data_IF_295589172569
#
_entry.id   IF_295589172569
#
_cell.length_a   1.000
_cell.length_b   1.000
_cell.length_c   1.000
_cell.angle_alpha   90.00
_cell.angle_beta   90.00
_cell.angle_gamma   90.00
#
_symmetry.space_group_name_H-M   'P 1'
#
loop_
_entity.id
_entity.type
_entity.pdbx_description
1 polymer ?
#
# COMPACT_ATOMS: atom_id res chain seq x y z
N UNK A 1 -36.32 49.47 37.01
CA UNK A 1 -36.35 49.06 37.78
C UNK A 1 -35.76 47.73 37.63
N UNK A 2 -33.96 48.53 37.06
CA UNK A 2 -32.62 47.96 38.25
C UNK A 2 -32.26 46.61 38.19
N UNK A 3 -31.06 46.06 37.86
CA UNK A 3 -29.76 46.55 37.18
C UNK A 3 -29.28 45.54 36.66
N UNK A 4 -28.63 45.70 35.34
CA UNK A 4 -27.00 45.70 35.29
C UNK A 4 -26.26 45.12 36.05
N UNK A 5 -25.36 44.48 35.16
CA UNK A 5 -23.52 44.69 35.76
C UNK A 5 -22.91 43.97 34.17
N UNK A 6 -22.32 44.95 33.75
CA UNK A 6 -21.52 44.84 32.20
C UNK A 6 -19.96 44.55 32.76
N UNK A 7 -19.18 43.74 31.56
CA UNK A 7 -18.17 43.41 31.67
C UNK A 7 -16.94 44.29 32.66
N UNK A 8 -15.91 43.31 32.54
CA UNK A 8 -14.28 44.11 32.49
C UNK A 8 -13.49 43.25 32.51
N UNK A 9 -11.88 43.45 31.83
CA UNK A 9 -10.84 42.74 31.53
C UNK A 9 -10.31 42.44 32.30
N UNK A 10 -9.67 41.47 31.98
CA UNK A 10 -8.24 41.01 32.79
C UNK A 10 -7.39 40.82 31.52
N UNK A 11 -6.25 41.90 31.74
CA UNK A 11 -5.60 41.73 30.96
C UNK A 11 -3.95 41.12 31.24
N UNK A 12 -3.20 40.61 30.36
CA UNK A 12 -2.01 40.03 30.40
C UNK A 12 -1.02 40.72 31.53
N UNK A 13 -0.74 39.96 32.21
CA UNK A 13 0.41 39.83 33.08
C UNK A 13 0.43 39.22 34.15
N UNK A 14 1.42 38.01 34.26
CA UNK A 14 1.83 37.04 35.61
C UNK A 14 2.56 35.50 35.15
N UNK A 15 3.50 35.65 34.29
CA UNK A 15 4.49 34.64 34.27
C UNK A 15 5.74 34.97 33.99
N UNK A 16 6.14 35.32 34.90
CA UNK A 16 7.74 36.24 34.79
C UNK A 16 8.14 36.60 36.62
N UNK A 17 7.54 35.66 37.52
CA UNK A 17 8.95 35.15 38.77
C UNK A 17 8.76 34.15 39.30
N UNK A 18 9.43 33.05 39.24
CA UNK A 18 10.03 31.69 39.74
C UNK A 18 11.27 31.69 39.10
N UNK A 19 12.74 32.01 39.56
CA UNK A 19 13.81 31.58 40.06
C UNK A 19 14.47 32.38 40.38
N UNK A 20 14.95 32.80 41.30
CA UNK A 20 16.46 33.02 41.90
C UNK A 20 16.54 32.48 43.51
N UNK A 21 16.89 31.55 43.36
CA UNK A 21 17.96 31.23 44.59
C UNK A 21 19.34 30.45 44.28
N UNK A 22 20.47 30.98 44.68
CA UNK A 22 21.83 30.49 44.91
C UNK A 22 22.23 30.10 43.87
N UNK A 23 23.54 30.79 43.04
CA UNK A 23 24.76 31.60 43.71
C UNK A 23 26.22 30.62 43.37
N UNK A 24 26.41 31.11 41.83
CA UNK A 24 28.03 30.74 41.81
C UNK A 24 28.52 32.05 40.81
N UNK A 25 29.49 33.07 41.12
CA UNK A 25 30.32 34.13 40.54
C UNK A 25 30.85 33.39 39.66
N UNK A 26 30.67 33.41 38.12
CA UNK A 26 31.55 33.35 36.66
C UNK A 26 31.51 34.98 36.39
N UNK A 27 33.04 34.93 36.32
CA UNK A 27 33.90 36.20 35.61
C UNK A 27 33.07 36.54 34.00
N UNK A 28 32.86 38.12 34.14
CA UNK A 28 32.31 38.64 32.60
C UNK A 28 34.45 38.36 32.00
N UNK A 29 34.01 37.45 31.25
CA UNK A 29 35.13 37.57 29.82
C UNK A 29 34.26 37.65 28.47
N UNK A 30 34.46 39.09 27.48
CA UNK A 30 33.74 39.12 26.57
C UNK A 30 34.17 38.13 25.64
N UNK A 31 33.16 37.64 24.58
CA UNK A 31 33.58 37.24 23.78
C UNK A 31 32.09 37.53 22.98
N UNK A 32 32.11 37.91 22.09
CA UNK A 32 31.14 38.76 21.00
C UNK A 32 30.41 37.18 20.59
N UNK A 33 28.70 37.12 20.51
CA UNK A 33 28.39 35.79 19.63
C UNK A 33 27.91 36.35 18.21
N UNK A 34 28.60 36.24 17.38
CA UNK A 34 28.76 36.21 15.81
C UNK A 34 27.80 34.80 16.37
N UNK A 35 26.28 34.32 16.12
CA UNK A 35 26.09 33.51 15.73
C UNK A 35 25.71 33.58 14.55
N UNK A 36 26.28 33.17 13.22
CA UNK A 36 25.59 32.15 12.31
C UNK A 36 24.62 32.11 12.48
N UNK A 37 23.62 32.53 12.03
CA UNK A 37 22.04 31.79 11.97
C UNK A 37 21.84 30.69 11.10
N UNK A 38 21.68 29.26 11.77
CA UNK A 38 22.09 28.22 10.44
C UNK A 38 20.26 28.35 10.10
N UNK A 39 21.02 28.92 8.52
CA UNK A 39 20.42 29.04 7.47
C UNK A 39 19.18 27.93 7.16
N UNK A 40 17.83 27.62 7.17
CA UNK A 40 16.94 26.93 6.63
C UNK A 40 17.67 26.46 4.85
N UNK A 41 17.21 25.20 4.57
CA UNK A 41 17.81 24.99 3.49
C UNK A 41 16.90 24.13 2.72
N UNK A 42 15.89 24.55 1.63
CA UNK A 42 15.54 23.54 0.92
C UNK A 42 16.19 22.37 -0.12
N UNK A 43 15.99 20.77 0.49
CA UNK A 43 16.59 19.96 -0.36
C UNK A 43 15.79 18.52 -0.74
N UNK A 44 16.19 18.21 -1.95
CA UNK A 44 15.96 16.71 -1.75
C UNK A 44 16.90 15.76 -0.55
N UNK A 45 16.36 14.81 -0.12
CA UNK A 45 16.84 13.86 0.62
C UNK A 45 16.64 12.54 0.11
N UNK A 46 17.56 11.18 -0.53
CA UNK A 46 17.30 10.36 -0.68
C UNK A 46 18.30 9.35 0.32
N UNK A 47 17.34 9.06 1.20
CA UNK A 47 17.79 7.46 2.19
C UNK A 47 17.85 6.55 1.66
N UNK A 48 18.53 5.75 1.36
CA UNK A 48 19.05 4.60 1.49
C UNK A 48 19.36 3.32 2.47
N UNK A 49 18.89 2.35 1.94
CA UNK A 49 19.29 0.73 2.75
C UNK A 49 19.77 -0.22 2.02
N UNK A 50 20.40 -1.15 2.37
CA UNK A 50 20.93 -2.39 1.79
C UNK A 50 19.35 -3.50 1.82
N UNK A 51 19.54 -3.88 1.05
CA UNK A 51 18.57 -5.15 1.19
C UNK A 51 19.04 -6.62 1.41
N UNK A 52 18.44 -6.89 2.44
CA UNK A 52 19.04 -8.44 3.29
C UNK A 52 20.28 -8.07 3.71
N UNK A 53 21.02 -6.75 4.11
CA UNK A 53 22.18 -6.86 4.47
C UNK A 53 22.58 -7.79 5.72
N UNK A 54 21.64 -7.58 6.90
CA UNK A 54 22.10 -9.03 8.07
C UNK A 54 22.07 -10.00 7.24
N UNK A 55 21.08 -10.90 6.51
CA UNK A 55 21.62 -12.05 5.93
C UNK A 55 22.76 -11.96 5.05
N UNK A 56 23.83 -11.26 4.00
CA UNK A 56 24.52 -11.21 3.74
C UNK A 56 25.64 -11.54 4.78
N UNK A 57 25.73 -10.80 5.67
CA UNK A 57 26.71 -10.63 6.43
C UNK A 57 26.88 -11.17 7.89
N UNK A 58 25.61 -12.53 8.29
CA UNK A 58 25.47 -13.15 9.24
C UNK A 58 26.58 -14.45 8.98
N UNK A 59 27.38 -14.41 7.82
CA UNK A 59 28.02 -15.33 8.01
C UNK A 59 30.11 -14.97 7.77
N UNK A 60 29.91 -13.43 7.68
CA UNK A 60 31.03 -13.02 7.13
C UNK A 60 31.30 -12.48 8.34
N UNK A 61 32.87 -12.44 8.30
CA UNK A 61 33.89 -12.25 9.61
C UNK A 61 33.59 -10.62 9.78
N UNK A 62 34.31 -9.62 11.13
CA UNK A 62 34.03 -8.21 10.53
C UNK A 62 34.94 -7.80 10.13
N UNK A 63 36.21 -8.13 9.16
CA UNK A 63 37.13 -7.50 8.18
C UNK A 63 36.33 -7.32 6.81
N UNK A 64 35.94 -9.24 6.57
CA UNK A 64 34.83 -8.81 5.79
C UNK A 64 33.73 -8.05 5.34
N UNK A 65 33.30 -7.96 6.65
CA UNK A 65 31.72 -6.86 6.94
C UNK A 65 32.24 -5.77 6.59
N UNK A 66 33.26 -5.09 6.85
CA UNK A 66 34.09 -3.71 6.86
C UNK A 66 34.21 -3.50 5.48
N UNK A 67 35.29 -4.78 5.05
CA UNK A 67 35.52 -4.05 3.27
C UNK A 67 34.01 -4.18 2.67
N UNK A 68 32.93 -4.83 2.77
CA UNK A 68 31.88 -5.33 2.26
C UNK A 68 31.08 -3.74 2.12
N UNK A 69 31.11 -3.24 3.48
CA UNK A 69 30.70 -1.78 3.52
C UNK A 69 31.39 -1.11 2.83
N UNK A 70 32.83 -1.10 3.01
CA UNK A 70 33.67 0.15 2.45
C UNK A 70 32.94 0.00 0.68
N UNK A 71 33.35 -1.44 0.34
CA UNK A 71 33.04 -1.41 -1.09
C UNK A 71 31.76 -0.73 -1.63
N UNK A 72 30.95 -1.29 -0.60
CA UNK A 72 29.10 -0.60 -1.07
C UNK A 72 28.70 0.68 -1.52
N UNK A 73 29.71 1.47 -0.45
CA UNK A 73 29.66 2.86 0.14
C UNK A 73 30.69 3.83 -1.39
N UNK A 74 31.91 3.03 -1.52
CA UNK A 74 32.53 3.54 -2.77
C UNK A 74 31.68 3.41 -3.69
N UNK A 75 31.12 2.32 -3.83
CA UNK A 75 30.39 2.51 -5.23
C UNK A 75 29.10 2.94 -5.41
N UNK A 76 28.39 2.79 -4.61
CA UNK A 76 27.20 4.23 -4.23
C UNK A 76 27.59 5.55 -4.86
N UNK A 77 28.67 5.82 -4.22
CA UNK A 77 29.29 7.43 -4.63
C UNK A 77 30.04 7.45 -5.76
N UNK A 78 30.36 7.12 -6.54
CA UNK A 78 31.01 6.69 -7.56
C UNK A 78 29.77 7.08 -8.20
N UNK A 79 28.31 6.64 -8.51
CA UNK A 79 27.61 6.56 -9.18
C UNK A 79 26.81 7.93 -9.04
N UNK A 80 26.50 8.50 -7.43
CA UNK A 80 26.05 9.62 -7.33
C UNK A 80 27.04 11.12 -7.10
N UNK A 81 28.19 10.74 -7.06
CA UNK A 81 29.30 12.40 -7.31
C UNK A 81 29.71 12.81 -8.66
N UNK A 82 28.60 12.62 -9.44
CA UNK A 82 28.63 13.39 -10.70
C UNK A 82 28.66 14.57 -10.70
N UNK A 83 29.16 15.62 -11.64
CA UNK A 83 29.36 17.04 -11.88
C UNK A 83 27.92 17.31 -11.95
N UNK A 84 26.87 16.75 -12.97
CA UNK A 84 25.11 16.77 -13.28
C UNK A 84 24.25 16.70 -11.88
N UNK A 85 25.15 16.28 -10.96
CA UNK A 85 24.20 15.90 -9.55
C UNK A 85 24.60 16.86 -8.61
N UNK A 86 25.87 17.65 -8.43
CA UNK A 86 26.07 18.32 -7.91
C UNK A 86 25.23 19.83 -7.39
N UNK A 87 25.06 20.28 -6.18
CA UNK A 87 25.64 20.30 -5.44
C UNK A 87 25.16 18.71 -4.60
N UNK A 88 25.80 17.89 -4.02
CA UNK A 88 25.46 16.75 -3.19
C UNK A 88 26.14 15.93 -2.35
N UNK A 89 25.54 15.95 -1.52
CA UNK A 89 26.26 15.68 0.13
C UNK A 89 25.99 14.21 0.10
N UNK A 90 27.00 13.26 0.87
CA UNK A 90 26.63 11.61 0.64
C UNK A 90 27.43 11.43 2.50
N UNK A 91 26.41 11.38 3.29
CA UNK A 91 26.48 11.04 5.18
C UNK A 91 26.09 9.66 4.87
N UNK A 92 27.47 8.62 4.71
CA UNK A 92 27.22 7.10 5.41
C UNK A 92 26.48 7.17 6.52
N UNK A 93 25.34 6.02 6.70
CA UNK A 93 24.63 5.57 7.87
C UNK A 93 25.51 4.69 8.90
N UNK A 94 25.86 4.68 9.98
CA UNK A 94 26.39 3.47 10.70
C UNK A 94 25.65 2.14 10.25
N UNK A 95 26.51 1.22 8.91
CA UNK A 95 26.57 0.49 8.41
C UNK A 95 25.67 0.36 6.95
N UNK A 96 24.81 0.07 6.37
CA UNK A 96 24.18 -0.38 5.45
C UNK A 96 23.30 0.68 4.50
N UNK A 97 23.17 1.56 4.96
CA UNK A 97 22.33 3.20 4.33
C UNK A 97 23.13 4.47 4.47
N UNK A 98 22.80 4.94 3.93
CA UNK A 98 23.53 6.86 3.39
C UNK A 98 22.08 7.40 3.79
N UNK A 99 22.11 8.65 3.70
CA UNK A 99 21.49 9.78 3.44
C UNK A 99 22.35 10.75 2.54
N UNK A 100 21.88 11.04 1.70
CA UNK A 100 21.99 11.99 0.04
C UNK A 100 21.29 12.72 0.18
N UNK A 101 21.79 14.12 0.20
CA UNK A 101 21.17 15.14 0.27
C UNK A 101 21.62 16.07 -1.18
N UNK A 102 20.26 16.29 -1.61
CA UNK A 102 20.26 17.53 -3.27
C UNK A 102 20.55 18.42 -2.40
N UNK A 103 20.71 19.80 -2.25
CA UNK A 103 20.81 21.31 -2.44
C UNK A 103 20.60 21.71 -3.97
N UNK A 104 20.10 22.98 -3.56
CA UNK A 104 20.08 23.80 -4.89
C UNK A 104 20.84 24.44 -5.08
N UNK A 105 21.46 24.86 -6.69
CA UNK A 105 22.47 25.63 -7.30
C UNK A 105 22.16 27.15 -7.44
N UNK A 106 23.09 27.78 -7.09
CA UNK A 106 22.42 29.20 -7.48
C UNK A 106 21.77 29.77 -8.69
N UNK A 107 20.59 30.45 -8.44
CA UNK A 107 19.11 30.35 -9.58
C UNK A 107 18.30 29.24 -9.56
N UNK A 108 18.59 28.17 -9.30
CA UNK A 108 17.62 26.66 -9.57
C UNK A 108 16.42 26.71 -8.67
N UNK A 109 15.42 26.40 -9.54
CA UNK A 109 13.94 26.02 -8.45
C UNK A 109 14.01 24.92 -7.87
N UNK A 110 12.96 24.42 -7.24
CA UNK A 110 12.94 23.01 -6.59
C UNK A 110 12.76 22.15 -7.69
N UNK A 111 11.82 22.64 -8.92
CA UNK A 111 11.72 21.34 -9.95
C UNK A 111 13.00 20.76 -10.30
N UNK A 112 13.84 22.08 -10.20
CA UNK A 112 15.31 21.37 -10.95
C UNK A 112 16.02 20.54 -10.70
N UNK A 113 15.81 20.92 -9.16
CA UNK A 113 16.32 19.89 -7.98
C UNK A 113 16.11 18.66 -7.91
N UNK A 114 14.87 18.52 -7.98
CA UNK A 114 14.08 17.53 -8.00
C UNK A 114 14.39 16.77 -9.28
N UNK A 115 14.67 16.92 -10.27
CA UNK A 115 14.56 16.10 -11.36
C UNK A 115 16.03 16.26 -11.46
N UNK A 116 17.28 16.59 -10.56
CA UNK A 116 18.90 16.09 -11.02
C UNK A 116 18.62 15.06 -9.71
N UNK A 117 17.94 15.19 -8.19
CA UNK A 117 18.00 14.03 -7.23
C UNK A 117 17.33 12.55 -7.90
N UNK A 118 15.77 13.17 -8.68
CA UNK A 118 15.31 11.71 -9.44
C UNK A 118 16.75 11.08 -10.23
N UNK A 119 17.30 11.79 -10.88
CA UNK A 119 17.93 11.33 -12.40
C UNK A 119 19.11 10.64 -11.71
N UNK A 120 19.30 10.92 -10.34
CA UNK A 120 20.39 10.42 -9.42
C UNK A 120 19.75 8.81 -9.40
N UNK A 121 19.22 9.38 -8.54
CA UNK A 121 18.30 7.46 -8.28
C UNK A 121 18.21 6.73 -9.41
N UNK A 122 17.53 7.18 -10.22
CA UNK A 122 17.49 6.52 -11.57
C UNK A 122 18.44 5.86 -12.19
N UNK A 123 19.96 6.50 -12.24
CA UNK A 123 21.32 6.24 -12.26
C UNK A 123 21.57 4.77 -11.12
N UNK A 124 21.06 5.06 -9.55
CA UNK A 124 21.64 4.03 -8.88
C UNK A 124 21.05 2.46 -9.10
N UNK A 125 19.95 3.00 -9.48
CA UNK A 125 18.71 2.09 -9.39
C UNK A 125 19.15 0.76 -10.78
N UNK A 126 19.61 1.56 -11.75
CA UNK A 126 20.16 1.05 -13.15
C UNK A 126 22.01 0.43 -12.48
N UNK A 127 22.93 0.98 -11.58
CA UNK A 127 23.84 0.39 -11.20
C UNK A 127 23.68 -0.81 -10.17
N UNK A 128 22.16 -0.99 -9.54
CA UNK A 128 21.89 -1.62 -8.52
C UNK A 128 21.46 -3.07 -9.45
N UNK A 129 20.66 -2.36 -10.51
CA UNK A 129 20.21 -3.81 -11.44
C UNK A 129 21.50 -4.30 -12.53
N UNK A 130 22.47 -3.63 -13.02
CA UNK A 130 23.97 -3.88 -13.45
C UNK A 130 24.75 -4.85 -12.12
N UNK A 131 24.35 -4.97 -11.28
CA UNK A 131 24.73 -5.87 -9.83
C UNK A 131 26.67 -5.11 -9.42
N UNK A 132 26.71 -3.58 -9.90
CA UNK A 132 27.57 -2.58 -9.76
C UNK A 132 27.66 -1.86 -8.62
N UNK A 133 25.89 -2.23 -7.58
CA UNK A 133 25.78 -1.53 -6.29
C UNK A 133 25.23 -2.85 -5.74
N UNK A 134 25.47 -3.25 -4.63
CA UNK A 134 24.75 -4.06 -3.80
C UNK A 134 23.27 -3.29 -3.98
N UNK A 135 22.61 -4.35 -3.68
CA UNK A 135 21.01 -4.05 -3.79
C UNK A 135 20.23 -3.50 -2.50
N UNK A 136 20.06 -2.18 -3.33
CA UNK A 136 19.41 -0.52 -1.84
C UNK A 136 17.80 -0.49 -2.73
N UNK A 137 17.60 -0.27 -1.61
CA UNK A 137 16.27 1.01 -1.27
C UNK A 137 16.40 2.01 -1.19
N UNK A 138 15.55 2.71 -1.88
CA UNK A 138 15.84 4.12 -1.62
C UNK A 138 14.59 5.33 -1.63
N UNK A 139 13.94 6.22 -0.57
CA UNK A 139 13.50 6.70 -0.74
C UNK A 139 13.52 8.17 -0.95
N UNK A 140 12.67 8.54 -1.60
CA UNK A 140 13.15 10.21 -2.29
C UNK A 140 12.08 11.20 -1.48
N UNK A 141 12.16 11.89 -0.61
CA UNK A 141 11.69 13.33 -0.16
C UNK A 141 12.34 14.72 -0.47
N UNK A 142 10.75 15.80 -0.55
CA UNK A 142 11.22 17.42 -0.39
C UNK A 142 11.24 17.85 0.70
N UNK A 143 12.77 18.43 1.30
CA UNK A 143 11.43 19.10 2.62
C UNK A 143 12.60 19.97 3.24
N UNK A 144 12.80 20.60 3.78
CA UNK A 144 13.51 21.26 4.40
C UNK A 144 14.88 21.05 5.34
N UNK A 145 15.90 21.38 5.97
CA UNK A 145 16.80 21.34 6.57
C UNK A 145 16.99 22.68 7.66
N UNK A 146 17.93 22.38 8.71
CA UNK A 146 18.75 22.89 9.29
C UNK A 146 19.81 22.03 9.90
N UNK A 147 21.06 23.11 9.74
CA UNK A 147 22.35 22.21 10.05
C UNK A 147 22.79 23.00 11.35
N UNK A 148 23.64 22.08 12.37
CA UNK A 148 23.94 22.84 13.60
C UNK A 148 25.04 22.20 14.03
N UNK A 149 25.94 22.73 14.92
CA UNK A 149 26.92 21.85 15.48
C UNK A 149 26.78 20.89 16.36
N UNK A 150 26.72 20.05 16.64
CA UNK A 150 27.15 19.08 18.00
C UNK A 150 28.31 18.31 17.86
N UNK A 151 29.13 18.99 18.98
CA UNK A 151 29.94 17.93 19.59
C UNK A 151 31.39 18.40 18.83
N UNK A 152 31.27 19.24 17.56
CA UNK A 152 32.50 19.65 16.82
C UNK A 152 31.96 19.19 15.09
N UNK A 153 30.67 18.53 15.41
CA UNK A 153 30.24 17.61 13.66
C UNK A 153 28.67 18.60 13.90
N UNK A 154 28.74 18.66 12.22
CA UNK A 154 27.49 18.99 11.58
C UNK A 154 26.55 18.37 11.46
N UNK A 155 25.19 18.35 12.36
CA UNK A 155 24.04 17.44 12.39
C UNK A 155 23.37 18.23 11.29
N UNK A 156 22.33 17.50 10.92
CA UNK A 156 21.19 17.48 9.97
C UNK A 156 20.01 17.84 10.74
N UNK A 157 19.05 18.58 10.90
CA UNK A 157 17.92 18.53 11.35
C UNK A 157 16.75 18.81 10.57
N UNK A 158 15.70 18.06 10.27
CA UNK A 158 14.19 18.02 9.49
C UNK A 158 13.33 17.09 9.49
N UNK A 159 11.95 17.45 9.54
CA UNK A 159 11.04 16.65 9.62
C UNK A 159 10.75 15.23 8.11
N UNK A 160 11.94 16.03 7.66
CA UNK A 160 11.68 15.04 5.90
C UNK A 160 12.62 14.10 5.94
N UNK A 161 13.63 13.86 7.02
CA UNK A 161 14.40 12.63 7.03
C UNK A 161 13.02 11.53 7.57
N UNK A 162 12.07 11.71 8.07
CA UNK A 162 11.24 10.69 8.91
C UNK A 162 10.69 10.43 7.68
N UNK A 163 10.01 10.98 6.70
CA UNK A 163 9.06 10.70 5.78
C UNK A 163 10.18 9.94 4.69
N UNK A 164 11.36 10.40 4.17
CA UNK A 164 12.36 9.78 3.42
C UNK A 164 12.74 8.21 3.83
N UNK A 165 12.46 7.96 4.85
CA UNK A 165 13.03 6.84 5.55
C UNK A 165 12.27 6.20 5.25
N UNK A 166 10.96 6.40 5.82
CA UNK A 166 9.75 5.48 5.65
C UNK A 166 9.30 5.25 4.20
N UNK A 167 9.53 6.22 2.93
CA UNK A 167 9.46 5.32 1.41
C UNK A 167 10.55 4.74 1.13
N UNK A 168 11.54 4.43 2.09
CA UNK A 168 12.35 3.87 1.31
C UNK A 168 12.63 2.33 2.17
N UNK A 169 11.80 1.94 3.83
CA UNK A 169 10.80 0.91 4.43
C UNK A 169 9.93 0.65 3.66
N UNK A 170 9.40 1.43 2.84
CA UNK A 170 8.09 0.61 1.81
C UNK A 170 8.43 0.67 0.63
N UNK A 171 9.40 0.47 0.04
CA UNK A 171 9.99 -0.58 -1.13
C UNK A 171 10.66 -1.40 -0.53
N UNK A 172 10.22 -2.23 0.18
CA UNK A 172 10.55 -3.85 0.17
C UNK A 172 8.72 -4.39 0.68
N UNK A 173 8.07 -3.61 1.53
CA UNK A 173 7.02 -3.97 1.05
C UNK A 173 5.74 -4.11 -0.13
N UNK A 174 6.21 -3.08 -1.15
CA UNK A 174 5.89 -2.60 -2.43
C UNK A 174 6.63 -3.40 -3.94
N UNK A 175 8.27 -4.54 -3.47
CA UNK A 175 8.36 -4.66 -3.97
C UNK A 175 9.90 -3.69 -5.12
N UNK A 176 9.67 -2.28 -4.80
CA UNK A 176 10.42 -1.35 -5.62
C UNK A 176 11.66 -1.18 -4.89
N UNK A 177 12.84 -0.94 -5.74
CA UNK A 177 14.14 -0.46 -5.25
C UNK A 177 13.79 0.99 -4.72
N UNK A 178 13.28 2.28 -5.81
CA UNK A 178 12.47 3.16 -5.69
C UNK A 178 11.31 3.73 -4.76
N UNK A 179 10.98 4.44 -4.15
CA UNK A 179 9.50 5.38 -3.64
C UNK A 179 10.18 7.04 -3.49
N UNK A 180 9.18 7.82 -4.18
CA UNK A 180 9.11 8.97 -3.52
C UNK A 180 7.53 9.47 -3.51
N UNK A 181 7.55 10.56 -2.91
CA UNK A 181 6.08 10.72 -2.72
C UNK A 181 5.28 12.18 -4.07
N UNK A 182 4.23 12.59 -3.97
CA UNK A 182 3.65 12.99 -4.54
C UNK A 182 4.01 14.40 -5.03
N UNK A 183 4.58 14.96 -4.13
CA UNK A 183 5.29 16.13 -4.42
C UNK A 183 6.79 16.10 -5.21
N UNK A 184 7.71 15.32 -4.87
CA UNK A 184 8.87 15.13 -5.29
C UNK A 184 8.37 14.84 -7.05
N UNK A 185 7.33 13.93 -7.30
CA UNK A 185 6.61 13.42 -8.59
C UNK A 185 6.05 14.02 -9.40
N UNK A 186 5.54 15.11 -9.08
CA UNK A 186 4.62 16.16 -9.21
C UNK A 186 5.31 17.24 -9.89
N UNK A 187 7.25 17.36 -9.66
CA UNK A 187 7.87 18.15 -10.30
C UNK A 187 8.81 17.47 -11.51
N UNK A 188 8.47 16.26 -11.94
CA UNK A 188 8.83 15.46 -12.83
C UNK A 188 8.64 15.49 -14.28
N UNK A 189 8.84 16.86 -15.26
CA UNK A 189 8.25 16.87 -16.67
C UNK A 189 9.13 16.19 -17.53
N UNK A 190 10.12 15.80 -17.18
CA UNK A 190 10.94 14.89 -17.64
C UNK A 190 10.67 13.51 -17.87
N UNK A 191 10.60 12.95 -16.90
CA UNK A 191 10.28 11.44 -16.22
C UNK A 191 8.98 10.70 -16.35
N UNK A 192 7.99 12.19 -16.98
CA UNK A 192 6.60 12.01 -16.64
C UNK A 192 5.49 10.59 -17.30
N UNK A 193 6.50 10.24 -18.44
CA UNK A 193 5.77 8.94 -19.06
C UNK A 193 6.54 7.88 -18.66
N UNK A 194 7.35 7.79 -17.55
CA UNK A 194 7.59 6.75 -16.88
C UNK A 194 7.26 6.67 -15.03
N UNK A 195 6.55 7.63 -14.66
CA UNK A 195 5.88 7.44 -13.52
C UNK A 195 4.99 6.63 -13.09
N UNK A 196 5.56 5.82 -12.04
CA UNK A 196 3.90 5.17 -11.79
C UNK A 196 3.49 5.17 -10.48
N UNK A 197 2.11 5.20 -10.18
CA UNK A 197 1.05 5.23 -8.99
C UNK A 197 1.77 4.45 -8.38
N UNK A 198 1.89 3.93 -7.09
CA UNK A 198 2.36 2.91 -6.33
C UNK A 198 0.98 2.67 -5.65
N UNK A 199 0.34 3.41 -4.94
CA UNK A 199 -0.71 3.56 -3.95
C UNK A 199 -0.97 4.56 -2.85
N UNK A 200 -2.15 4.74 -2.38
CA UNK A 200 -1.81 5.81 -1.27
C UNK A 200 -2.16 5.03 0.46
N UNK A 201 -1.07 5.28 1.16
CA UNK A 201 -0.87 4.42 2.43
C UNK A 201 -1.12 5.55 3.57
N UNK A 202 -1.04 5.14 4.90
CA UNK A 202 -1.22 5.46 6.08
C UNK A 202 -0.68 4.38 6.61
N UNK A 203 0.64 4.52 7.19
CA UNK A 203 1.48 3.88 7.93
C UNK A 203 0.97 3.23 9.73
N UNK A 204 1.03 2.53 9.98
CA UNK A 204 0.42 2.11 11.24
C UNK A 204 0.76 3.65 12.31
N UNK A 205 2.14 4.05 12.68
CA UNK A 205 2.20 4.66 13.55
C UNK A 205 2.08 6.82 13.04
N UNK A 206 1.76 6.75 11.63
CA UNK A 206 1.67 8.11 11.20
C UNK A 206 -0.12 8.42 11.32
N UNK A 207 -0.95 9.83 11.23
CA UNK A 207 -1.90 10.19 11.35
C UNK A 207 -1.99 10.83 9.60
N UNK A 208 -1.06 11.13 8.68
CA UNK A 208 -0.94 11.37 7.47
C UNK A 208 -0.47 10.11 6.15
N UNK A 209 -1.68 10.00 5.70
CA UNK A 209 -1.42 9.57 3.88
C UNK A 209 -0.08 9.82 3.22
N UNK A 210 0.73 9.15 2.63
CA UNK A 210 1.64 9.14 1.69
C UNK A 210 0.95 8.90 0.65
N UNK A 211 1.26 9.37 -1.12
CA UNK A 211 0.93 9.01 -1.96
C UNK A 211 2.03 8.81 -2.33
N UNK A 212 2.47 7.26 -2.71
CA UNK A 212 3.70 6.70 -2.95
C UNK A 212 3.93 6.51 -4.97
N UNK A 213 4.75 6.84 -5.11
CA UNK A 213 5.42 7.02 -7.20
C UNK A 213 6.55 5.96 -7.06
N UNK A 214 6.68 5.63 -8.01
CA UNK A 214 7.87 5.22 -8.64
C UNK A 214 8.08 5.54 -10.09
N UNK A 215 9.10 4.97 -10.87
CA UNK A 215 10.02 5.38 -11.72
C UNK A 215 9.88 3.78 -12.41
N UNK A 216 9.22 3.19 -13.64
CA UNK A 216 9.12 2.29 -14.45
C UNK A 216 10.02 2.50 -15.51
N UNK A 217 11.28 2.02 -16.39
CA UNK A 217 11.75 2.15 -17.24
C UNK A 217 12.20 0.60 -17.89
N UNK A 218 12.81 0.88 -19.18
CA UNK A 218 13.53 -0.85 -19.13
C UNK A 218 14.75 -0.95 -18.63
N UNK A 219 14.61 -2.42 -18.26
CA UNK A 219 16.12 -2.45 -17.45
C UNK A 219 16.16 -1.97 -15.62
N UNK A 220 14.73 -1.40 -15.28
CA UNK A 220 14.76 -1.58 -14.05
C UNK A 220 13.31 -2.50 -13.62
N UNK A 221 13.21 -2.62 -12.79
CA UNK A 221 12.21 -3.31 -11.80
C UNK A 221 11.48 -4.88 -12.68
N UNK A 222 13.06 -5.34 -12.94
CA UNK A 222 13.14 -6.95 -13.75
C UNK A 222 12.30 -6.63 -15.06
N UNK A 223 12.47 -5.54 -16.02
CA UNK A 223 11.77 -5.31 -17.10
C UNK A 223 12.99 -5.57 -17.80
N UNK A 224 13.17 -6.16 -18.85
CA UNK A 224 14.22 -6.43 -20.14
C UNK A 224 14.56 -5.13 -21.01
N UNK A 225 15.95 -4.97 -20.79
CA UNK A 225 16.28 -3.60 -21.55
C UNK A 225 15.52 -2.90 -22.78
N UNK A 226 15.40 -4.28 -23.49
CA UNK A 226 14.63 -4.53 -24.64
C UNK A 226 13.12 -4.05 -24.55
N UNK A 227 12.70 -4.39 -23.50
CA UNK A 227 10.99 -4.11 -23.78
C UNK A 227 10.60 -3.40 -24.42
N UNK A 228 9.42 -3.82 -25.20
CA UNK A 228 8.64 -3.18 -25.78
C UNK A 228 7.86 -1.62 -25.19
N UNK A 229 8.49 -0.95 -25.64
CA UNK A 229 8.10 0.76 -24.86
C UNK A 229 6.46 0.60 -24.94
N UNK A 230 5.92 0.35 -26.07
CA UNK A 230 4.53 0.63 -26.29
C UNK A 230 3.80 -0.26 -24.99
N UNK A 231 4.08 -1.03 -25.16
CA UNK A 231 3.42 -2.45 -24.00
C UNK A 231 3.21 -1.85 -22.36
N UNK A 232 5.09 -1.42 -22.31
CA UNK A 232 5.49 -0.45 -21.28
C UNK A 232 4.42 0.38 -20.63
N UNK A 233 4.19 1.58 -21.73
CA UNK A 233 3.67 2.71 -21.76
C UNK A 233 1.82 1.96 -21.26
N UNK A 234 1.39 1.36 -21.90
CA UNK A 234 0.11 0.89 -21.78
C UNK A 234 0.16 0.59 -20.13
N UNK A 235 1.08 -0.47 -19.68
CA UNK A 235 0.87 -1.00 -18.46
C UNK A 235 0.71 -0.06 -17.53
N UNK A 236 1.49 1.24 -17.38
CA UNK A 236 2.31 2.28 -16.68
C UNK A 236 0.50 3.38 -16.72
N UNK A 237 -0.07 3.27 -17.98
CA UNK A 237 -1.61 3.87 -18.15
C UNK A 237 -2.60 3.32 -17.26
N UNK A 238 -2.37 2.19 -17.51
CA UNK A 238 -3.44 1.50 -16.90
C UNK A 238 -3.18 1.10 -15.60
N UNK A 239 -2.14 1.18 -14.85
CA UNK A 239 -1.65 1.53 -13.40
C UNK A 239 -1.88 2.80 -12.88
N UNK A 240 -2.14 3.44 -13.58
CA UNK A 240 -2.01 5.11 -13.11
C UNK A 240 -3.35 4.68 -12.80
N UNK A 241 -4.02 4.77 -13.91
CA UNK A 241 -5.46 5.23 -13.97
C UNK A 241 -6.36 4.11 -12.87
N UNK A 242 -6.05 2.41 -12.78
CA UNK A 242 -6.57 1.96 -11.88
C UNK A 242 -5.89 2.76 -9.99
N UNK A 243 -5.02 3.04 -9.91
CA UNK A 243 -4.63 3.61 -8.66
C UNK A 243 -5.32 5.33 -8.28
N UNK A 244 -5.52 5.87 -9.71
CA UNK A 244 -6.44 7.05 -9.36
C UNK A 244 -7.85 6.54 -8.86
N UNK A 245 -8.31 5.82 -9.72
CA UNK A 245 -9.46 5.69 -9.21
C UNK A 245 -9.92 3.97 -7.87
N UNK A 246 -8.38 3.91 -7.51
CA UNK A 246 -8.54 3.27 -6.10
C UNK A 246 -8.09 4.06 -5.24
N UNK A 247 -7.30 5.37 -5.25
CA UNK A 247 -6.82 6.57 -3.81
C UNK A 247 -8.21 7.37 -3.82
N UNK A 248 -9.09 7.33 -5.20
CA UNK A 248 -9.87 8.41 -5.54
C UNK A 248 -9.20 9.98 -5.76
N UNK A 249 -10.06 10.89 -6.95
CA UNK A 249 -9.49 11.72 -7.26
C UNK A 249 -10.44 13.25 -7.44
N UNK A 250 -10.49 13.80 -5.88
CA UNK A 250 -11.13 14.89 -5.99
C UNK A 250 -11.02 15.96 -7.39
N UNK A 251 -9.73 16.45 -7.60
CA UNK A 251 -10.01 16.90 -8.59
C UNK A 251 -10.64 16.49 -10.16
N UNK A 252 -10.84 15.07 -10.26
CA UNK A 252 -11.09 14.91 -11.43
C UNK A 252 -12.78 14.24 -10.96
N UNK A 253 -13.53 14.31 -9.79
CA UNK A 253 -14.56 14.27 -9.48
C UNK A 253 -14.55 12.55 -9.53
N UNK A 254 -13.42 11.71 -9.05
CA UNK A 254 -13.46 10.33 -8.71
C UNK A 254 -13.54 9.58 -7.74
N UNK A 255 -14.59 8.97 -7.36
CA UNK A 255 -14.49 7.99 -5.93
C UNK A 255 -13.98 7.30 -6.38
N UNK A 256 -13.26 6.50 -5.22
CA UNK A 256 -12.37 4.73 -5.21
C UNK A 256 -13.90 4.05 -5.67
N UNK A 257 -13.32 2.94 -6.68
CA UNK A 257 -14.02 1.85 -7.51
C UNK A 257 -13.20 0.60 -7.07
N UNK A 258 -13.11 -0.24 -5.93
CA UNK A 258 -12.41 -1.22 -5.88
C UNK A 258 -12.89 -2.34 -6.85
N UNK A 259 -13.49 -2.48 -7.61
CA UNK A 259 -14.05 -3.31 -8.65
C UNK A 259 -13.59 -2.86 -10.10
N UNK A 260 -13.71 -1.69 -10.35
CA UNK A 260 -13.13 -1.21 -11.42
C UNK A 260 -11.19 -1.24 -11.70
N UNK A 261 -10.80 -1.02 -10.17
CA UNK A 261 -9.25 -1.05 -9.96
C UNK A 261 -9.14 -2.45 -10.21
N UNK A 262 -9.74 -3.49 -9.65
CA UNK A 262 -9.64 -4.81 -9.46
C UNK A 262 -9.32 -5.23 -11.07
N UNK A 263 -10.49 -4.88 -11.81
CA UNK A 263 -10.53 -5.35 -13.59
C UNK A 263 -8.83 -4.64 -13.82
N UNK A 264 -8.43 -3.11 -13.75
CA UNK A 264 -7.88 -2.85 -14.64
C UNK A 264 -6.30 -3.33 -14.20
N UNK A 265 -6.05 -3.17 -12.60
CA UNK A 265 -4.79 -3.56 -12.22
C UNK A 265 -4.61 -5.35 -12.77
N UNK A 266 -5.91 -6.15 -12.68
CA UNK A 266 -5.61 -7.46 -13.58
C UNK A 266 -5.21 -7.58 -14.99
N UNK A 267 -5.46 -6.73 -15.32
CA UNK A 267 -5.15 -6.02 -16.96
C UNK A 267 -3.79 -5.99 -16.92
N UNK A 268 -3.38 -4.92 -16.27
CA UNK A 268 -2.14 -4.53 -15.79
C UNK A 268 -1.10 -5.57 -15.66
N UNK A 269 -1.38 -6.55 -14.63
CA UNK A 269 -0.36 -7.49 -14.41
C UNK A 269 -0.06 -8.73 -15.57
N UNK A 270 -1.50 -8.79 -16.06
CA UNK A 270 -0.76 -9.33 -17.32
C UNK A 270 0.22 -9.10 -18.79
N UNK A 271 -0.55 -8.01 -18.71
CA UNK A 271 0.81 -6.93 -19.70
C UNK A 271 2.27 -7.05 -19.04
N UNK A 272 2.60 -6.95 -17.50
CA UNK A 272 3.36 -6.86 -16.69
C UNK A 272 4.31 -8.40 -16.43
N UNK A 273 3.30 -9.19 -16.59
CA UNK A 273 4.03 -10.57 -16.90
C UNK A 273 4.25 -10.95 -18.25
N UNK A 274 3.59 -10.52 -18.97
CA UNK A 274 4.07 -10.53 -20.68
C UNK A 274 5.33 -10.43 -21.05
N UNK A 275 5.54 -9.02 -20.35
CA UNK A 275 6.87 -7.99 -20.53
C UNK A 275 8.23 -9.00 -19.93
N UNK A 276 8.23 -8.88 -18.29
CA UNK A 276 8.55 -8.93 -17.50
C UNK A 276 9.39 -10.55 -17.10
N UNK A 277 8.55 -11.49 -17.57
CA UNK A 277 8.08 -13.27 -17.50
C UNK A 277 7.90 -13.03 -15.91
N UNK A 278 8.14 -12.15 -14.47
CA UNK A 278 7.28 -12.10 -13.15
C UNK A 278 6.18 -10.88 -13.17
N UNK A 279 5.92 -10.67 -11.82
CA UNK A 279 4.78 -10.10 -10.98
C UNK A 279 4.80 -8.87 -10.55
N UNK A 280 4.34 -7.88 -11.27
CA UNK A 280 4.78 -6.74 -10.41
C UNK A 280 4.16 -6.87 -8.70
N UNK A 281 4.67 -6.86 -8.00
CA UNK A 281 4.26 -7.05 -6.42
C UNK A 281 3.86 -5.51 -5.84
N UNK A 282 4.13 -4.70 -6.52
CA UNK A 282 3.48 -3.41 -6.42
C UNK A 282 1.73 -3.38 -6.57
N UNK A 283 1.82 -3.66 -7.90
CA UNK A 283 0.42 -4.16 -7.92
C UNK A 283 -0.12 -4.89 -7.39
N UNK A 284 0.21 -5.87 -6.96
CA UNK A 284 -0.24 -7.46 -6.18
C UNK A 284 -0.74 -7.12 -4.59
N UNK A 285 0.03 -5.95 -4.27
CA UNK A 285 -0.02 -5.64 -3.18
C UNK A 285 -1.31 -4.84 -2.91
N UNK A 286 -2.04 -3.90 -3.88
CA UNK A 286 -3.05 -3.38 -4.20
C UNK A 286 -3.88 -4.49 -4.09
N UNK A 287 -3.95 -5.96 -5.25
CA UNK A 287 -4.85 -6.40 -5.39
C UNK A 287 -5.47 -7.64 -4.22
N UNK A 288 -4.60 -7.45 -3.05
CA UNK A 288 -4.14 -8.35 -1.61
C UNK A 288 -5.40 -7.51 -1.27
N UNK A 289 -4.77 -6.49 -0.94
CA UNK A 289 -5.34 -5.27 0.34
C UNK A 289 -6.72 -5.04 -0.67
N UNK A 290 -7.50 -5.05 -2.05
CA UNK A 290 -8.63 -5.01 -2.22
C UNK A 290 -9.43 -6.42 -2.09
N UNK A 291 -8.81 -7.78 -2.24
CA UNK A 291 -9.35 -9.08 -1.64
C UNK A 291 -9.58 -9.33 -0.48
N UNK A 292 -8.49 -8.51 0.99
CA UNK A 292 -8.78 -8.18 1.94
C UNK A 292 -10.10 -7.50 2.60
N UNK A 293 -10.51 -6.59 1.69
CA UNK A 293 -10.89 -4.97 1.75
C UNK A 293 -11.55 -4.90 0.51
N UNK A 294 -12.70 -6.02 0.01
CA UNK A 294 -13.54 -5.91 -0.90
C UNK A 294 -14.00 -4.03 -1.74
N UNK A 295 -14.22 -3.31 -0.61
CA UNK A 295 -14.51 -2.00 -0.57
C UNK A 295 -14.22 -0.94 0.33
N UNK A 296 -13.76 0.48 0.05
CA UNK A 296 -12.99 1.40 0.47
C UNK A 296 -13.65 1.53 1.69
N UNK A 297 -13.34 1.68 3.12
CA UNK A 297 -13.93 1.75 4.20
C UNK A 297 -13.80 3.60 4.49
N UNK A 298 -15.26 3.95 5.46
CA UNK A 298 -15.62 5.84 5.09
C UNK A 298 -14.13 6.39 5.51
N UNK A 299 -12.55 5.92 6.00
CA UNK A 299 -11.94 6.62 6.38
C UNK A 299 -10.86 6.24 5.10
N UNK A 300 -11.20 5.41 4.24
CA UNK A 300 -9.72 4.74 3.33
C UNK A 300 -9.74 6.07 1.84
N UNK A 301 -10.85 6.88 1.70
CA UNK A 301 -10.68 8.00 1.08
C UNK A 301 -9.62 9.00 1.29
N UNK A 302 -9.45 9.16 3.06
CA UNK A 302 -8.69 9.95 3.49
C UNK A 302 -7.27 9.71 3.85
N UNK A 303 -7.05 7.99 4.61
CA UNK A 303 -5.58 7.97 4.92
C UNK A 303 -5.49 6.51 3.80
N UNK A 304 -6.12 5.85 2.97
CA UNK A 304 -5.83 4.86 2.00
C UNK A 304 -5.48 3.91 2.40
N UNK A 305 -4.67 2.60 1.94
CA UNK A 305 -4.13 1.19 2.98
C UNK A 305 -3.78 1.45 4.13
N UNK A 306 -3.92 1.02 5.17
CA UNK A 306 -3.25 1.36 5.93
C UNK A 306 -2.25 -0.43 6.44
N UNK A 307 -0.60 0.14 6.47
CA UNK A 307 0.21 -0.56 6.31
C UNK A 307 0.59 -1.23 7.73
N UNK A 308 -0.05 -2.65 8.01
CA UNK A 308 0.62 -2.66 9.61
C UNK A 308 2.34 -3.25 9.67
N UNK A 309 2.77 -3.08 10.05
CA UNK A 309 4.48 -2.88 10.51
C UNK A 309 4.93 -4.77 9.84
N UNK A 310 5.60 -5.25 9.00
CA UNK A 310 5.80 -6.44 8.49
C UNK A 310 6.41 -7.37 9.32
N UNK A 311 6.87 -6.93 10.51
CA UNK A 311 7.60 -7.46 11.52
C UNK A 311 6.95 -8.31 12.37
N UNK A 312 5.63 -8.08 12.55
CA UNK A 312 3.82 -8.24 13.26
C UNK A 312 3.02 -8.59 12.34
N UNK A 313 3.15 -9.48 11.15
CA UNK A 313 2.65 -10.12 10.63
C UNK A 313 3.00 -11.52 10.01
N UNK A 314 3.91 -12.57 10.83
CA UNK A 314 4.37 -13.50 10.61
C UNK A 314 3.01 -14.56 11.26
N UNK A 315 1.93 -13.96 11.90
CA UNK A 315 0.65 -14.40 12.32
C UNK A 315 -0.62 -14.78 11.17
N UNK A 316 -0.54 -13.59 10.59
CA UNK A 316 -1.28 -13.58 9.30
C UNK A 316 -0.87 -14.47 8.14
N UNK A 317 0.23 -14.16 7.57
CA UNK A 317 0.98 -15.17 6.52
C UNK A 317 1.38 -16.54 7.35
N UNK A 318 1.47 -16.51 8.67
CA UNK A 318 1.89 -18.27 9.15
C UNK A 318 0.29 -18.59 9.14
N UNK A 319 -0.47 -18.18 9.41
CA UNK A 319 -1.99 -18.44 9.67
C UNK A 319 -2.85 -18.35 8.54
N UNK A 320 -2.42 -18.20 7.43
CA UNK A 320 -2.61 -17.73 5.92
C UNK A 320 -2.01 -19.04 5.24
N UNK A 321 -0.83 -19.34 5.82
CA UNK A 321 -0.15 -20.46 5.12
C UNK A 321 -0.24 -21.44 5.51
N UNK A 322 -0.47 -21.78 7.28
CA UNK A 322 -0.92 -22.97 8.15
C UNK A 322 -2.07 -22.88 7.62
N UNK A 323 -3.38 -22.08 7.00
CA UNK A 323 -4.33 -22.66 7.29
C UNK A 323 -4.63 -23.47 5.23
N UNK A 324 -3.71 -22.63 4.38
CA UNK A 324 -3.48 -23.31 3.52
C UNK A 324 -2.57 -24.65 3.29
N UNK A 325 -1.83 -24.47 4.19
CA UNK A 325 -1.47 -26.22 4.27
C UNK A 325 -2.30 -27.55 5.35
N UNK A 326 -2.86 -26.78 6.29
CA UNK A 326 -4.11 -27.14 6.89
C UNK A 326 -5.28 -27.65 6.35
N UNK A 327 -5.86 -26.62 5.24
CA UNK A 327 -6.68 -27.00 3.99
C UNK A 327 -6.08 -28.10 3.24
N UNK A 328 -4.77 -27.92 2.94
CA UNK A 328 -4.08 -29.08 1.95
C UNK A 328 -3.93 -30.03 3.04
N UNK A 329 -3.96 -30.50 3.98
CA UNK A 329 -4.04 -31.88 4.15
C UNK A 329 -5.23 -32.14 5.07
N UNK A 330 -6.40 -31.19 5.43
CA UNK A 330 -7.43 -31.59 5.25
C UNK A 330 -8.14 -32.52 3.77
N UNK A 331 -7.99 -31.85 2.98
CA UNK A 331 -8.69 -31.73 1.59
C UNK A 331 -7.81 -31.34 0.47
N UNK A 332 -6.94 -31.54 -0.16
CA UNK A 332 -6.10 -31.34 -1.27
C UNK A 332 -6.66 -31.16 -2.45
N UNK A 333 -8.07 -31.59 -2.55
CA UNK A 333 -9.06 -31.46 -3.81
C UNK A 333 -9.19 -29.91 -3.75
N UNK A 334 -10.38 -29.50 -2.68
CA UNK A 334 -10.69 -28.43 -2.11
C UNK A 334 -9.49 -27.14 -1.33
N UNK A 335 -8.29 -27.75 -1.57
CA UNK A 335 -6.96 -27.16 -1.52
C UNK A 335 -6.59 -26.66 -2.96
N UNK A 336 -6.57 -27.58 -3.79
CA UNK A 336 -6.24 -27.17 -4.99
C UNK A 336 -7.37 -26.07 -6.10
N UNK A 337 -8.97 -26.67 -5.66
CA UNK A 337 -10.12 -25.43 -6.22
C UNK A 337 -10.11 -24.43 -5.52
N UNK A 338 -9.32 -23.93 -4.06
CA UNK A 338 -9.81 -22.94 -3.92
C UNK A 338 -9.00 -21.66 -3.40
N UNK A 339 -7.39 -22.49 -3.41
CA UNK A 339 -6.60 -21.64 -3.51
C UNK A 339 -5.46 -21.84 -4.88
N UNK A 340 -5.26 -23.16 -5.62
CA UNK A 340 -4.40 -22.71 -6.38
C UNK A 340 -5.38 -22.46 -8.32
N UNK A 341 -6.47 -23.17 -8.49
CA UNK A 341 -7.25 -22.92 -9.25
C UNK A 341 -8.30 -22.44 -9.28
N UNK A 342 -8.14 -20.38 -8.96
CA UNK A 342 -9.30 -19.97 -8.85
C UNK A 342 -9.84 -19.03 -9.73
N UNK A 343 -10.12 -20.23 -11.11
CA UNK A 343 -10.90 -19.16 -12.36
C UNK A 343 -12.18 -19.58 -12.43
N UNK A 344 -12.87 -20.28 -11.42
CA UNK A 344 -14.74 -20.24 -10.86
C UNK A 344 -14.91 -18.66 -10.53
N UNK A 345 -13.64 -18.45 -9.40
CA UNK A 345 -14.25 -17.13 -8.68
C UNK A 345 -14.52 -16.01 -9.85
N UNK A 346 -14.15 -15.92 -11.48
CA UNK A 346 -14.49 -14.89 -12.44
C UNK A 346 -15.74 -15.00 -12.79
N UNK A 347 -16.50 -16.83 -12.66
CA UNK A 347 -18.01 -16.86 -13.18
C UNK A 347 -19.06 -16.39 -12.27
N UNK A 348 -18.73 -15.88 -11.20
CA UNK A 348 -19.44 -15.35 -9.45
C UNK A 348 -19.61 -13.56 -10.43
N UNK A 349 -21.18 -13.17 -10.97
CA UNK A 349 -21.13 -12.34 -11.46
C UNK A 349 -21.65 -11.26 -9.56
N UNK A 350 -21.32 -9.75 -10.04
CA UNK A 350 -22.03 -9.29 -8.48
C UNK A 350 -23.56 -8.44 -8.42
N UNK A 351 -24.29 -8.95 -7.64
CA UNK A 351 -25.82 -8.47 -7.51
C UNK A 351 -25.33 -7.70 -6.38
N UNK A 352 -26.24 -6.21 -6.67
CA UNK A 352 -26.87 -5.90 -5.51
C UNK A 352 -28.26 -5.60 -5.39
N UNK A 353 -29.24 -5.54 -4.27
CA UNK A 353 -30.36 -5.70 -3.65
C UNK A 353 -30.46 -4.62 -2.83
N UNK A 354 -31.42 -3.68 -2.98
CA UNK A 354 -31.77 -2.94 -1.53
C UNK A 354 -32.90 -3.71 -0.54
N UNK A 355 -32.70 -3.00 0.68
CA UNK A 355 -33.15 -3.49 1.81
C UNK A 355 -35.05 -3.94 1.14
N UNK A 356 -35.55 -4.94 1.54
CA UNK A 356 -36.91 -5.03 1.11
C UNK A 356 -36.88 -5.87 -0.37
N UNK A 357 -36.23 -6.31 -0.94
CA UNK A 357 -35.69 -6.75 -2.37
C UNK A 357 -36.06 -8.66 -1.80
N UNK A 358 -37.28 -9.19 -2.86
CA UNK A 358 -37.10 -10.16 -3.22
C UNK A 358 -36.27 -10.96 -3.92
N UNK A 359 -34.95 -11.30 -3.73
CA UNK A 359 -33.86 -12.33 -4.28
C UNK A 359 -34.13 -13.35 -5.01
N UNK A 360 -34.75 -13.93 -4.62
CA UNK A 360 -35.04 -15.72 -5.28
C UNK A 360 -36.92 -15.66 -4.38
N UNK A 361 -37.42 -16.42 -5.02
CA UNK A 361 -38.94 -16.46 -4.78
C UNK A 361 -39.30 -18.21 -4.96
N UNK A 362 -40.42 -18.64 -4.14
CA UNK A 362 -40.57 -19.89 -3.59
C UNK A 362 -40.79 -20.37 -4.70
N UNK A 363 -40.86 -21.90 -5.17
CA UNK A 363 -41.53 -22.59 -6.44
C UNK A 363 -41.01 -22.22 -7.88
N UNK A 364 -39.79 -21.02 -8.15
CA UNK A 364 -39.27 -20.56 -9.16
C UNK A 364 -38.38 -21.46 -9.32
N UNK A 365 -38.10 -22.04 -10.92
CA UNK A 365 -37.26 -22.55 -11.65
C UNK A 365 -35.62 -22.22 -10.34
N UNK A 366 -34.77 -22.70 -10.25
CA UNK A 366 -33.43 -21.86 -9.81
C UNK A 366 -32.62 -21.98 -11.31
N UNK A 367 -32.00 -20.37 -10.91
CA UNK A 367 -31.46 -19.85 -12.11
C UNK A 367 -29.81 -19.72 -11.76
N UNK A 368 -29.50 -20.18 -10.58
CA UNK A 368 -28.09 -19.78 -9.96
C UNK A 368 -28.28 -19.84 -8.34
N UNK A 369 -26.73 -19.97 -8.15
CA UNK A 369 -26.57 -19.85 -6.15
C UNK A 369 -25.77 -18.10 -6.23
N UNK A 370 -26.65 -18.14 -4.60
CA UNK A 370 -25.56 -17.19 -4.04
C UNK A 370 -24.39 -17.31 -3.06
N UNK A 371 -23.88 -16.75 -3.17
CA UNK A 371 -23.10 -16.18 -2.05
C UNK A 371 -22.97 -14.32 -1.49
N UNK A 372 -23.33 -14.17 -0.15
CA UNK A 372 -23.65 -13.07 0.75
C UNK A 372 -22.32 -12.51 1.11
N UNK A 373 -21.88 -11.76 0.27
CA UNK A 373 -21.07 -10.31 0.18
C UNK A 373 -21.13 -9.59 1.39
N UNK A 374 -21.52 -9.19 1.51
CA UNK A 374 -22.31 -8.03 2.47
C UNK A 374 -23.44 -8.19 3.02
N UNK A 375 -24.11 -7.57 3.82
CA UNK A 375 -25.40 -7.89 4.51
C UNK A 375 -26.33 -8.95 5.00
N UNK A 376 -27.66 -8.92 5.32
CA UNK A 376 -28.25 -9.70 5.59
C UNK A 376 -29.50 -9.97 5.14
N UNK A 377 -29.79 -11.40 4.69
CA UNK A 377 -31.01 -11.68 4.10
C UNK A 377 -31.80 -12.70 5.25
N UNK A 378 -33.26 -12.59 4.65
CA UNK A 378 -33.93 -13.32 5.76
C UNK A 378 -34.45 -14.78 4.94
N UNK A 379 -34.51 -15.99 4.86
CA UNK A 379 -35.05 -16.62 4.20
C UNK A 379 -36.51 -17.24 5.11
N UNK A 380 -37.80 -17.53 3.95
CA UNK A 380 -39.01 -17.47 4.27
C UNK A 380 -39.86 -18.52 3.76
N UNK A 381 -40.85 -19.55 4.36
CA UNK A 381 -41.70 -20.14 3.74
C UNK A 381 -42.33 -19.66 2.70
N UNK A 382 -43.41 -20.75 2.32
CA UNK A 382 -44.94 -20.54 1.81
C UNK A 382 -45.95 -19.66 2.49
N UNK A 383 -45.69 -19.46 3.95
CA UNK A 383 -46.47 -19.02 4.76
C UNK A 383 -46.17 -17.64 5.39
N UNK A 384 -44.61 -17.22 4.98
CA UNK A 384 -44.47 -16.45 5.29
C UNK A 384 -43.01 -16.48 6.49
N UNK A 385 -43.32 -17.99 7.15
CA UNK A 385 -42.50 -17.65 8.34
C UNK A 385 -40.57 -17.70 7.95
N UNK A 386 -40.71 -17.20 9.18
CA UNK A 386 -38.69 -17.00 8.52
C UNK A 386 -38.30 -18.45 9.14
N UNK A 387 -37.38 -19.46 8.01
CA UNK A 387 -36.38 -20.22 8.35
C UNK A 387 -35.69 -19.89 8.48
N UNK A 388 -34.58 -18.58 8.65
CA UNK A 388 -33.05 -18.56 8.46
C UNK A 388 -33.23 -17.49 8.34
N UNK A 389 -32.28 -16.42 8.79
CA UNK A 389 -31.46 -15.25 8.55
C UNK A 389 -29.77 -15.85 8.21
N UNK A 390 -29.72 -14.92 7.24
CA UNK A 390 -28.16 -15.34 7.01
C UNK A 390 -27.33 -14.36 6.47
N UNK A 391 -26.15 -13.71 6.68
CA UNK A 391 -25.17 -12.99 6.78
C UNK A 391 -24.34 -13.64 6.17
N UNK A 392 -23.46 -12.30 5.87
CA UNK A 392 -21.84 -12.45 5.21
C UNK A 392 -21.28 -13.73 5.74
N UNK A 393 -20.46 -14.48 4.10
CA UNK A 393 -20.14 -15.60 3.95
C UNK A 393 -21.01 -16.80 4.14
N UNK A 394 -22.47 -16.30 3.95
CA UNK A 394 -23.64 -17.79 3.96
C UNK A 394 -23.83 -17.61 2.54
N UNK A 395 -24.33 -18.80 1.91
CA UNK A 395 -24.86 -19.38 0.95
C UNK A 395 -26.06 -19.32 0.83
N UNK A 396 -27.09 -19.24 -0.26
CA UNK A 396 -28.25 -19.80 -0.52
C UNK A 396 -28.72 -19.99 -1.65
N UNK A 397 -29.54 -20.54 -1.98
CA UNK A 397 -30.33 -20.85 -3.60
C UNK A 397 -29.99 -22.40 -3.76
N UNK A 398 -28.45 -23.04 -3.00
CA UNK A 398 -28.28 -24.10 -3.74
C UNK A 398 -28.92 -25.24 -3.42
N UNK A 399 -29.60 -25.61 -2.08
CA UNK A 399 -30.89 -26.24 -2.30
C UNK A 399 -31.54 -26.56 -3.30
N UNK A 400 -31.86 -26.13 -4.16
CA UNK A 400 -32.65 -25.56 -5.19
C UNK A 400 -31.69 -26.29 -6.27
N UNK A 401 -30.64 -26.13 -6.42
CA UNK A 401 -29.60 -26.60 -7.64
C UNK A 401 -29.58 -28.44 -7.53
N UNK A 402 -29.50 -28.71 -6.50
CA UNK A 402 -29.32 -29.74 -5.20
C UNK A 402 -30.53 -31.17 -5.70
N UNK A 403 -31.67 -30.26 -5.40
CA UNK A 403 -33.37 -30.61 -5.95
C UNK A 403 -33.54 -31.30 -7.25
N UNK A 404 -34.09 -32.39 -6.72
CA UNK A 404 -34.76 -33.61 -8.41
C UNK A 404 -35.45 -32.18 -9.13
N UNK A 405 -36.30 -31.77 -8.71
CA UNK A 405 -36.97 -30.32 -9.62
C UNK A 405 -36.65 -29.29 -10.03
N UNK A 406 -35.58 -28.73 -9.42
CA UNK A 406 -34.47 -27.50 -9.56
C UNK A 406 -35.57 -26.68 -9.50
N UNK A 407 -36.53 -26.77 -8.12
CA UNK A 407 -37.09 -25.68 -7.76
C UNK A 407 -36.83 -24.73 -6.15
N UNK A 408 -36.67 -23.82 -6.23
CA UNK A 408 -36.67 -23.05 -4.93
C UNK A 408 -37.65 -23.61 -3.74
N UNK A 409 -37.27 -23.74 -2.65
CA UNK A 409 -37.82 -24.00 -1.79
C UNK A 409 -38.21 -22.89 -0.40
N UNK A 410 -37.87 -22.00 -0.93
CA UNK A 410 -38.31 -20.73 0.30
C UNK A 410 -37.47 -19.26 -0.95
N UNK A 411 -38.58 -18.05 -0.17
CA UNK A 411 -38.46 -17.06 -0.48
C UNK A 411 -37.18 -16.38 -0.17
N UNK A 412 -36.36 -15.87 -0.62
CA UNK A 412 -35.07 -14.63 0.39
C UNK A 412 -34.74 -13.39 0.01
N UNK A 413 -35.67 -12.72 0.80
CA UNK A 413 -35.81 -11.31 1.32
C UNK A 413 -34.84 -10.55 1.25
N UNK A 414 -33.85 -9.30 1.00
CA UNK A 414 -32.82 -8.56 1.54
C UNK A 414 -33.55 -8.07 3.03
N UNK A 415 -32.77 -8.05 4.25
CA UNK A 415 -32.85 -7.47 5.84
C UNK A 415 -32.28 -6.24 5.25
N UNK A 416 -31.37 -6.36 4.67
CA UNK A 416 -30.64 -4.84 4.51
C UNK A 416 -29.91 -4.42 3.09
N UNK A 417 -29.89 -3.49 2.90
CA UNK A 417 -29.01 -4.09 1.19
C UNK A 417 -27.61 -4.55 1.80
N UNK A 418 -27.90 -5.86 0.41
CA UNK A 418 -27.06 -6.53 -0.02
C UNK A 418 -26.08 -6.81 -1.05
N UNK A 419 -24.80 -7.46 -0.78
CA UNK A 419 -24.11 -7.69 -2.20
C UNK A 419 -24.13 -9.03 -1.90
N UNK A 420 -24.33 -9.89 -3.51
CA UNK A 420 -24.37 -10.72 -3.54
C UNK A 420 -23.64 -11.29 -4.53
N UNK A 421 -22.63 -12.52 -4.27
CA UNK A 421 -21.90 -13.17 -5.63
C UNK A 421 -22.84 -13.87 -6.31
N UNK A 422 -23.43 -13.97 -7.56
CA UNK A 422 -24.51 -14.90 -8.02
C UNK A 422 -23.47 -15.73 -9.19
N UNK A 423 -23.50 -17.10 -8.99
CA UNK A 423 -23.04 -18.16 -10.08
C UNK A 423 -24.25 -18.84 -11.21
N UNK A 424 -23.91 -18.50 -12.20
CA UNK A 424 -25.24 -19.08 -12.66
C UNK A 424 -25.08 -21.06 -12.85
N UNK A 425 -26.21 -21.65 -13.26
CA UNK A 425 -25.94 -23.04 -13.04
C UNK A 425 -24.91 -23.93 -14.05
N UNK A 426 -25.24 -22.97 -14.67
CA UNK A 426 -24.11 -23.89 -16.26
C UNK A 426 -22.87 -23.38 -15.52
N UNK A 427 -22.26 -22.67 -15.45
CA UNK A 427 -21.12 -22.22 -15.48
C UNK A 427 -20.72 -22.95 -13.62
N UNK A 428 -21.78 -22.98 -12.59
CA UNK A 428 -21.12 -24.12 -11.70
C UNK A 428 -21.17 -25.14 -12.11
N UNK A 429 -22.04 -26.01 -12.67
CA UNK A 429 -21.77 -26.71 -13.82
C UNK A 429 -19.87 -27.21 -13.71
N UNK A 430 -19.56 -26.67 -14.68
CA UNK A 430 -17.77 -26.74 -14.89
C UNK A 430 -17.09 -26.58 -13.81
N UNK A 431 -17.14 -27.06 -12.06
CA UNK A 431 -16.52 -26.84 -11.48
C UNK A 431 -16.92 -28.00 -10.20
N UNK A 432 -16.79 -29.29 -10.42
CA UNK A 432 -16.93 -30.41 -9.79
C UNK A 432 -16.85 -30.12 -7.88
N UNK A 433 -15.55 -29.74 -7.68
CA UNK A 433 -15.18 -29.59 -6.42
C UNK A 433 -15.78 -28.33 -5.70
N UNK A 434 -16.19 -27.40 -6.29
CA UNK A 434 -16.97 -26.40 -5.89
C UNK A 434 -18.50 -26.71 -5.50
N UNK A 435 -18.57 -27.78 -6.39
CA UNK A 435 -20.39 -27.94 -6.26
C UNK A 435 -20.02 -29.50 -5.17
N UNK A 436 -18.54 -29.73 -4.98
CA UNK A 436 -18.97 -30.92 -3.64
C UNK A 436 -18.98 -30.03 -2.56
N UNK A 437 -18.55 -29.07 -2.47
CA UNK A 437 -18.15 -28.16 -1.44
C UNK A 437 -19.43 -27.24 -0.91
N UNK A 438 -20.39 -26.82 -1.91
CA UNK A 438 -21.55 -26.56 -1.44
C UNK A 438 -22.95 -27.79 -1.47
N UNK A 439 -22.50 -28.62 -1.99
CA UNK A 439 -23.05 -29.78 -1.17
C UNK A 439 -22.85 -30.70 0.08
N UNK A 440 -21.32 -30.03 0.40
CA UNK A 440 -21.72 -30.44 2.05
C UNK A 440 -22.20 -29.59 2.88
N UNK A 441 -22.31 -27.86 2.55
CA UNK A 441 -22.99 -27.10 2.99
C UNK A 441 -24.12 -27.14 2.74
N UNK A 442 -25.22 -27.53 1.80
CA UNK A 442 -26.55 -27.99 2.06
C UNK A 442 -26.80 -29.15 2.69
N UNK A 443 -25.90 -30.07 2.68
CA UNK A 443 -26.36 -31.25 3.86
C UNK A 443 -26.71 -31.22 4.99
N UNK A 444 -25.73 -29.92 5.54
CA UNK A 444 -25.38 -30.03 6.84
C UNK A 444 -27.07 -28.98 7.04
N UNK A 445 -27.17 -27.62 6.41
CA UNK A 445 -28.74 -27.44 7.01
C UNK A 445 -29.82 -28.13 6.27
N UNK A 446 -29.95 -29.40 5.89
CA UNK A 446 -31.19 -30.17 5.81
C UNK A 446 -30.83 -31.24 7.09
N UNK A 447 -30.00 -31.42 7.43
CA UNK A 447 -29.97 -32.05 9.35
C UNK A 447 -30.15 -31.24 10.27
N UNK A 448 -29.63 -29.56 10.30
CA UNK A 448 -30.57 -28.65 11.40
C UNK A 448 -32.29 -28.05 11.11
N UNK A 449 -32.45 -28.37 10.33
CA UNK A 449 -33.95 -28.32 10.31
C UNK A 449 -35.17 -29.65 10.59
N UNK A 450 -35.24 -29.72 12.06
CA UNK A 450 -36.51 -30.54 11.59
C UNK A 450 -37.69 -30.17 11.41
N UNK A 451 -37.97 -31.49 11.05
CA UNK A 451 -39.86 -31.53 10.24
C UNK A 451 -40.48 -31.27 10.69
#
# INVERSE_FOLDING_TARGET
MYTHTRANHVTDDHAAQALTHMGIKGKKSGMSPKQEVDAEREVVMMITDMVGYSRITSQMTPEEVRDFVIEYHHNLAEVIKKKRFEPVEIEPSAGDGALIVFGKRVGENAAQMCRRALAAAIDLAYAIEQERVASTRMGLFMGHIVEAQIGGKTAKFGTGFAAASRLEELCDYFGTSLLMDRDVAALQDEERSSLVNIGKVTPQNLSHPIHLLSVYKPGLHRLPPDVDQTMLNDFIGLKNEAVDLFCGNEKLSLQPDFPKVRNKLGQAEKLFQQMSGTMDIATERVLEYIRDTPYPGEDFRRLGMKIYDSKRDPLGVRLFHLSKELLKAIDIEFYNALVVETGWESCFALEWHNQGDEIITINQKADGIYYIDRGTVISQDGEGQVLATLGSGNIFGEMAYFSKDRRRNATVVAATDVVLRKISNDDFEKFPVIQKIFKRIASRRQEESPV
#
